data_IF_302197341083
#
_entry.id   IF_302197341083
#
_cell.length_a   1.000
_cell.length_b   1.000
_cell.length_c   1.000
_cell.angle_alpha   90.00
_cell.angle_beta   90.00
_cell.angle_gamma   90.00
#
_symmetry.space_group_name_H-M   'P 1'
#
loop_
_entity.id
_entity.type
_entity.pdbx_description
1 polymer ?
#
# COMPACT_ATOMS: atom_id res chain seq x y z
N UNK A 1 -16.91 -3.45 1.41
CA UNK A 1 -15.04 -3.22 1.85
C UNK A 1 -14.71 -4.97 2.24
N UNK A 2 -15.66 -5.76 3.08
CA UNK A 2 -14.74 -7.14 2.90
C UNK A 2 -14.13 -7.60 1.57
N UNK A 3 -14.36 -7.65 -0.07
CA UNK A 3 -14.19 -8.35 -0.68
C UNK A 3 -12.83 -7.47 -1.18
N UNK A 4 -12.38 -6.09 -1.05
CA UNK A 4 -11.78 -5.52 -1.36
C UNK A 4 -10.60 -5.84 -0.04
N UNK A 5 -10.67 -6.10 1.36
CA UNK A 5 -9.80 -6.27 2.24
C UNK A 5 -9.02 -7.73 1.78
N UNK A 6 -10.02 -8.77 1.34
CA UNK A 6 -9.88 -10.12 0.96
C UNK A 6 -8.68 -9.70 -0.01
N UNK A 7 -9.08 -9.16 -1.14
CA UNK A 7 -7.51 -8.69 -2.03
C UNK A 7 -6.67 -8.33 -1.82
N UNK A 8 -6.87 -6.98 -0.61
CA UNK A 8 -5.72 -6.73 -0.04
C UNK A 8 -4.72 -7.70 0.21
N UNK A 9 -5.41 -8.43 1.30
CA UNK A 9 -4.87 -9.08 2.09
C UNK A 9 -3.65 -10.27 1.23
N UNK A 10 -3.90 -10.13 -0.12
CA UNK A 10 -3.11 -11.48 -1.50
C UNK A 10 -2.05 -10.56 -1.68
N UNK A 11 -2.07 -9.09 -1.61
CA UNK A 11 -0.86 -8.35 -2.21
C UNK A 11 0.56 -8.34 -0.95
N UNK A 12 0.22 -8.95 0.23
CA UNK A 12 1.03 -8.75 1.50
C UNK A 12 2.05 -9.92 1.05
N UNK A 13 1.79 -10.78 0.45
CA UNK A 13 2.40 -11.93 0.80
C UNK A 13 3.08 -12.34 -0.82
N UNK A 14 2.38 -11.37 -1.68
CA UNK A 14 2.98 -11.36 -3.47
C UNK A 14 4.26 -10.59 -2.86
N UNK A 15 3.92 -9.13 -2.66
CA UNK A 15 5.09 -8.50 -1.99
C UNK A 15 6.33 -8.90 -1.04
N UNK A 16 5.77 -9.76 -0.19
CA UNK A 16 6.78 -10.06 0.48
C UNK A 16 7.74 -11.53 -0.41
N UNK A 17 6.87 -12.00 -1.18
CA UNK A 17 7.94 -13.05 -1.94
C UNK A 17 8.48 -12.30 -3.26
N UNK A 18 8.26 -11.27 -3.56
CA UNK A 18 8.68 -10.40 -4.41
C UNK A 18 10.14 -10.03 -4.03
N UNK A 19 9.79 -9.41 -2.77
CA UNK A 19 11.65 -9.11 -1.81
C UNK A 19 11.88 -9.86 -1.64
N UNK A 20 12.06 -11.47 -1.42
CA UNK A 20 12.67 -12.46 -1.76
C UNK A 20 13.25 -13.31 -2.65
N UNK A 21 12.58 -12.96 -3.86
CA UNK A 21 12.84 -13.89 -5.30
C UNK A 21 13.39 -13.16 -6.20
N UNK A 22 14.12 -11.84 -6.33
CA UNK A 22 14.21 -10.41 -7.36
C UNK A 22 14.30 -10.95 -8.67
N UNK A 23 15.17 -12.43 -9.28
CA UNK A 23 15.71 -12.95 -9.99
C UNK A 23 14.23 -13.95 -10.88
N UNK A 24 13.19 -14.02 -10.23
CA UNK A 24 11.75 -14.93 -11.32
C UNK A 24 10.85 -14.11 -11.55
N UNK A 25 10.77 -12.35 -11.54
CA UNK A 25 9.53 -11.65 -12.16
C UNK A 25 10.01 -11.35 -13.44
N UNK A 26 9.09 -11.19 -14.44
CA UNK A 26 8.69 -10.23 -15.36
C UNK A 26 9.38 -8.62 -15.68
N UNK A 27 9.32 -8.24 -16.24
CA UNK A 27 9.25 -6.66 -16.09
C UNK A 27 7.54 -5.95 -16.37
N UNK A 28 6.63 -6.76 -16.87
CA UNK A 28 5.42 -6.49 -16.73
C UNK A 28 4.55 -7.31 -15.35
N UNK A 29 5.17 -7.78 -15.10
CA UNK A 29 4.81 -8.38 -13.87
C UNK A 29 5.33 -7.34 -12.36
N UNK A 30 5.99 -6.86 -12.82
CA UNK A 30 6.94 -5.66 -11.55
C UNK A 30 5.55 -4.74 -11.83
N UNK A 31 5.47 -3.90 -13.38
CA UNK A 31 4.96 -2.68 -13.09
C UNK A 31 3.27 -3.13 -13.01
N UNK A 32 2.78 -4.39 -13.27
CA UNK A 32 1.33 -4.50 -13.21
C UNK A 32 1.42 -4.76 -11.47
N UNK A 33 1.80 -5.40 -10.51
CA UNK A 33 2.21 -5.50 -9.09
C UNK A 33 2.26 -3.77 -8.53
N UNK A 34 3.47 -3.49 -8.85
CA UNK A 34 3.33 -1.96 -8.53
C UNK A 34 2.45 -0.93 -8.84
N UNK A 35 2.01 -1.16 -9.73
CA UNK A 35 0.59 -0.33 -10.18
C UNK A 35 -0.99 -0.23 -9.39
N UNK A 36 -1.15 -1.49 -9.26
CA UNK A 36 -1.99 -2.43 -8.38
C UNK A 36 -1.64 -2.18 -7.17
N UNK A 37 -0.53 -2.27 -6.38
CA UNK A 37 -0.25 -1.53 -5.03
C UNK A 37 -0.59 -0.10 -4.81
N UNK A 38 -0.48 0.58 -6.24
CA UNK A 38 -0.55 2.06 -5.84
C UNK A 38 -2.50 2.27 -6.01
N UNK A 39 -3.15 2.08 -6.92
CA UNK A 39 -4.47 2.19 -6.75
C UNK A 39 -5.04 1.69 -5.70
N UNK A 40 -4.56 0.47 -4.81
CA UNK A 40 -5.58 0.04 -4.00
C UNK A 40 -5.05 1.30 -2.06
N UNK A 41 -4.10 1.95 -2.46
CA UNK A 41 -3.76 2.81 -1.56
C UNK A 41 -4.75 3.73 -1.79
N UNK A 42 -4.99 4.27 -2.81
CA UNK A 42 -6.29 5.64 -3.14
C UNK A 42 -7.15 5.41 -2.27
N UNK A 43 -7.68 4.78 -2.09
CA UNK A 43 -9.57 4.64 -0.94
C UNK A 43 -8.56 4.51 0.32
N UNK A 44 -7.16 4.49 1.20
CA UNK A 44 -6.91 5.26 2.06
C UNK A 44 -6.43 6.05 2.15
N UNK A 45 -5.96 6.65 1.43
CA UNK A 45 -5.74 8.49 1.41
C UNK A 45 -6.73 9.16 1.36
N UNK A 46 -7.70 8.60 0.65
CA UNK A 46 -9.13 9.24 0.08
C UNK A 46 -9.83 9.34 2.04
N UNK A 47 -10.25 8.09 2.45
CA UNK A 47 -10.88 8.05 3.79
C UNK A 47 -9.96 8.85 4.83
N UNK A 48 -8.59 8.85 4.58
CA UNK A 48 -7.44 9.75 6.00
C UNK A 48 -7.97 11.15 5.71
N UNK A 49 -8.28 11.81 4.41
CA UNK A 49 -8.56 13.08 3.92
C UNK A 49 -9.68 13.28 4.66
N UNK A 50 -10.68 12.76 4.72
CA UNK A 50 -11.90 12.69 5.38
C UNK A 50 -12.27 12.82 6.27
N UNK A 51 -11.64 11.69 7.24
CA UNK A 51 -12.17 11.60 8.72
C UNK A 51 -10.83 12.63 9.47
N UNK A 52 -9.83 13.53 8.50
CA UNK A 52 -8.60 13.91 9.29
C UNK A 52 -8.87 14.97 10.39
N UNK A 53 -10.50 14.83 10.77
CA UNK A 53 -10.54 16.03 12.06
C UNK A 53 -11.32 14.80 12.94
N UNK A 54 -11.18 13.68 12.81
CA UNK A 54 -12.01 13.02 13.70
C UNK A 54 -10.90 11.96 14.21
N UNK A 55 -10.05 11.55 13.57
CA UNK A 55 -8.63 10.60 13.69
C UNK A 55 -7.61 11.33 14.53
N UNK A 56 -6.54 10.44 15.67
CA UNK A 56 -5.50 11.08 16.35
C UNK A 56 -4.89 11.62 14.91
N UNK A 57 -4.28 13.00 15.30
CA UNK A 57 -3.11 13.75 14.51
C UNK A 57 -2.17 12.65 14.42
N UNK A 58 -1.11 12.09 15.61
CA UNK A 58 -0.11 11.19 15.22
C UNK A 58 -0.46 10.51 14.27
N UNK A 59 -1.00 9.21 14.30
CA UNK A 59 -0.65 8.06 13.66
C UNK A 59 -1.66 8.50 12.70
N UNK A 60 -2.52 9.45 12.15
CA UNK A 60 -2.98 9.55 10.90
C UNK A 60 -2.32 10.46 9.73
N UNK A 61 -0.91 10.98 10.50
CA UNK A 61 -0.15 11.59 9.61
C UNK A 61 1.01 10.98 9.60
N UNK A 62 1.13 10.08 10.27
CA UNK A 62 2.23 8.84 9.84
C UNK A 62 1.82 8.03 8.86
N UNK A 63 0.56 7.40 9.07
CA UNK A 63 0.73 6.76 7.60
C UNK A 63 -0.19 7.35 6.59
N UNK A 64 -0.27 9.11 6.88
CA UNK A 64 -0.68 9.34 5.70
C UNK A 64 0.38 9.82 4.68
N UNK A 65 1.53 9.78 5.77
CA UNK A 65 3.01 10.71 5.30
C UNK A 65 3.59 9.02 4.42
N UNK A 66 3.56 7.86 5.25
CA UNK A 66 3.67 6.81 4.28
C UNK A 66 3.03 6.25 3.43
N UNK A 67 2.02 6.69 3.20
CA UNK A 67 1.33 6.27 2.15
C UNK A 67 1.12 7.15 0.65
N UNK A 68 1.67 8.57 0.82
CA UNK A 68 1.98 9.40 0.41
C UNK A 68 3.31 9.07 -0.55
N UNK A 69 3.98 8.81 0.59
CA UNK A 69 5.83 8.34 -0.19
C UNK A 69 4.94 7.02 -1.04
N UNK A 70 4.52 5.95 -0.81
CA UNK A 70 4.41 4.80 -1.10
C UNK A 70 3.89 5.05 -2.64
N UNK A 71 2.63 5.45 -2.75
CA UNK A 71 1.75 6.26 -4.01
C UNK A 71 3.00 6.87 -4.74
N UNK A 72 3.86 7.82 -4.88
CA UNK A 72 4.71 8.30 -5.37
C UNK A 72 5.79 7.42 -5.94
N UNK A 73 6.68 6.72 -5.14
CA UNK A 73 7.52 5.80 -5.32
C UNK A 73 6.84 4.58 -6.30
N UNK A 74 6.17 4.29 -5.78
CA UNK A 74 5.01 3.15 -6.48
C UNK A 74 4.97 3.65 -7.91
N UNK A 75 4.61 4.30 -7.88
CA UNK A 75 3.84 5.39 -9.46
C UNK A 75 4.84 5.01 -10.19
N UNK A 76 6.55 5.76 -9.46
CA UNK A 76 7.58 6.01 -10.29
C UNK A 76 8.46 4.26 -10.89
N UNK A 77 8.57 3.42 -9.71
CA UNK A 77 8.54 1.74 -10.45
C UNK A 77 7.57 1.74 -11.38
N UNK A 78 5.98 1.82 -11.26
CA UNK A 78 5.19 1.04 -12.26
C UNK A 78 5.94 1.81 -13.60
N UNK A 79 6.00 2.75 -13.90
CA UNK A 79 6.77 3.22 -15.04
C UNK A 79 7.85 2.95 -15.53
N UNK A 80 8.67 2.84 -14.51
CA UNK A 80 10.01 2.33 -15.21
C UNK A 80 10.12 0.37 -15.11
N UNK A 81 9.43 -0.10 -14.23
CA UNK A 81 9.70 -1.59 -14.33
C UNK A 81 10.50 -1.62 -13.91
N UNK A 82 11.92 -2.81 -14.64
CA UNK A 82 12.56 -3.41 -13.41
C UNK A 82 14.31 -3.14 -13.90
N UNK A 83 14.70 -3.13 -12.62
CA UNK A 83 16.40 -2.13 -12.70
C UNK A 83 16.50 -1.42 -11.71
N UNK A 84 15.52 -1.19 -10.61
CA UNK A 84 15.00 0.01 -9.36
C UNK A 84 16.31 -0.50 -8.23
N UNK A 85 17.05 -0.25 -7.95
CA UNK A 85 18.09 -0.47 -6.39
C UNK A 85 17.67 -0.45 -5.80
N UNK A 86 17.75 -1.51 -5.18
CA UNK A 86 17.48 -1.73 -3.88
C UNK A 86 15.32 -1.67 -4.21
N UNK A 87 15.04 -2.87 -5.42
CA UNK A 87 13.22 -3.01 -5.09
C UNK A 87 13.09 -4.09 -3.68
N UNK A 88 13.90 -4.82 -3.37
CA UNK A 88 13.57 -5.70 -2.99
C UNK A 88 12.94 -5.03 -1.06
N UNK A 89 13.59 -4.07 -0.82
CA UNK A 89 12.90 -3.29 0.36
C UNK A 89 11.99 -2.34 -0.14
N UNK A 90 11.52 -2.02 -1.42
CA UNK A 90 10.28 -1.14 -1.88
C UNK A 90 8.98 -2.25 -1.67
N UNK A 91 9.48 -3.27 -1.69
CA UNK A 91 8.39 -4.60 -1.68
C UNK A 91 8.40 -5.15 -0.33
N UNK A 92 9.04 -4.94 0.76
CA UNK A 92 8.45 -4.95 2.26
C UNK A 92 7.69 -3.85 2.54
N UNK A 93 8.54 -2.62 1.91
CA UNK A 93 7.37 -0.98 2.42
C UNK A 93 6.17 -1.45 2.00
N UNK A 94 5.83 -1.84 0.78
CA UNK A 94 4.41 -1.91 0.22
C UNK A 94 3.66 -3.33 0.83
N UNK A 95 4.37 -4.17 1.56
CA UNK A 95 3.77 -5.41 2.37
C UNK A 95 3.04 -4.71 3.78
N UNK A 96 4.12 -3.72 4.39
CA UNK A 96 4.21 -3.09 5.54
C UNK A 96 3.08 -2.14 5.02
N UNK A 97 2.98 -1.11 4.18
CA UNK A 97 1.72 -0.40 4.02
C UNK A 97 0.31 -0.92 3.77
N UNK A 98 0.35 -2.35 3.18
CA UNK A 98 -0.84 -2.98 3.04
C UNK A 98 -1.34 -3.71 4.33
N UNK A 99 -0.34 -3.71 4.83
CA UNK A 99 -0.89 -4.27 6.53
C UNK A 99 -1.32 -3.10 7.16
N UNK A 100 -0.93 -2.21 7.25
CA UNK A 100 -1.53 -1.06 7.69
C UNK A 100 -2.65 -0.51 7.16
N UNK A 101 -2.90 -0.80 5.99
CA UNK A 101 -4.29 -0.42 5.03
C UNK A 101 -5.47 -1.34 5.82
N UNK A 102 -5.03 -2.89 5.77
CA UNK A 102 -5.58 -3.46 6.48
C UNK A 102 -6.58 -3.19 7.91
N UNK A 103 -4.97 -2.79 8.13
CA UNK A 103 -5.77 -2.71 10.01
C UNK A 103 -6.56 -1.51 10.30
N UNK A 104 -6.40 -0.20 9.56
CA UNK A 104 -7.18 1.05 9.45
C UNK A 104 -8.09 0.43 9.23
N UNK A 105 -8.64 0.05 8.14
CA UNK A 105 -10.06 -0.65 7.87
C UNK A 105 -10.86 -1.75 8.42
N UNK A 106 -10.35 -2.17 9.31
CA UNK A 106 -10.83 -3.16 10.47
C UNK A 106 -10.77 -2.80 11.79
N UNK A 107 -9.74 -1.97 12.05
CA UNK A 107 -9.63 -1.47 13.32
C UNK A 107 -10.23 -0.01 13.51
N UNK A 108 -10.35 0.72 12.85
CA UNK A 108 -10.80 2.07 12.34
C UNK A 108 -12.36 2.65 12.60
N UNK A 109 -12.48 3.38 13.47
CA UNK A 109 -14.06 3.80 14.50
C UNK A 109 -15.17 3.58 13.13
N UNK A 110 -16.28 2.73 13.60
CA UNK A 110 -16.97 2.71 12.22
C UNK A 110 -17.90 4.66 12.43
N UNK A 111 -18.17 4.85 11.00
CA UNK A 111 -18.71 5.99 10.73
C UNK A 111 -20.46 5.98 11.32
N UNK A 112 -20.85 4.94 12.17
CA UNK A 112 -22.21 4.94 12.75
C UNK A 112 -22.15 5.28 13.98
N UNK A 113 -20.60 5.59 14.63
CA UNK A 113 -20.43 6.08 15.58
C UNK A 113 -19.72 7.31 16.45
N UNK A 114 -20.41 8.32 15.00
CA UNK A 114 -19.58 9.85 15.35
C UNK A 114 -21.19 10.62 15.37
#
# INVERSE_FOLDING_TARGET
>A
MIPFLVFCSFLIPINAWAAVTPHLHSDLSMRLLHGVCTLVLIPLLWSLWLRRHDLSRWPALSLTLFAVVMVVVNSWIAGMGMGVEFGWLDHVMLACIEVALIAYFLLGPDPAEA
#
